data_IF_236889706013
#
_entry.id   IF_236889706013
#
_cell.length_a   1.000
_cell.length_b   1.000
_cell.length_c   1.000
_cell.angle_alpha   90.00
_cell.angle_beta   90.00
_cell.angle_gamma   90.00
#
_symmetry.space_group_name_H-M   'P 1'
#
loop_
_entity.id
_entity.type
_entity.pdbx_description
1 polymer ?
#
# COMPACT_ATOMS: atom_id res chain seq x y z
N UNK A 1 -14.73 8.68 -22.32
CA UNK A 1 -14.13 7.77 -21.45
C UNK A 1 -14.75 6.72 -21.48
N UNK A 2 -14.12 5.20 -21.85
CA UNK A 2 -14.74 4.05 -22.00
C UNK A 2 -14.93 3.14 -20.29
N UNK A 3 -15.80 2.96 -20.44
CA UNK A 3 -16.55 2.11 -18.95
C UNK A 3 -15.19 1.19 -18.09
N UNK A 4 -14.26 0.85 -19.39
CA UNK A 4 -12.93 0.11 -18.91
C UNK A 4 -11.69 1.30 -17.91
N UNK A 5 -11.52 2.07 -18.80
CA UNK A 5 -10.80 3.54 -18.59
C UNK A 5 -11.17 3.95 -17.19
N UNK A 6 -12.83 4.02 -17.03
CA UNK A 6 -13.54 4.57 -15.84
C UNK A 6 -12.73 3.47 -14.47
N UNK A 7 -12.73 2.16 -15.03
CA UNK A 7 -12.78 1.37 -13.44
C UNK A 7 -11.36 1.12 -13.64
N UNK A 8 -10.14 0.99 -14.43
CA UNK A 8 -8.75 1.23 -14.08
C UNK A 8 -8.40 2.56 -13.27
N UNK A 9 -8.90 3.47 -13.42
CA UNK A 9 -8.77 4.77 -12.72
C UNK A 9 -9.41 4.91 -11.03
N UNK A 10 -10.45 4.30 -11.03
CA UNK A 10 -10.93 3.88 -9.93
C UNK A 10 -10.85 2.65 -9.01
N UNK A 11 -10.08 1.52 -9.92
CA UNK A 11 -9.10 0.69 -9.04
C UNK A 11 -8.00 1.20 -8.85
N UNK A 12 -7.29 0.94 -9.32
CA UNK A 12 -6.12 2.58 -8.97
C UNK A 12 -6.00 3.40 -8.06
N UNK A 13 -7.00 4.39 -8.07
CA UNK A 13 -7.15 4.99 -7.01
C UNK A 13 -7.61 4.79 -5.61
N UNK A 14 -7.96 3.67 -5.64
CA UNK A 14 -8.79 2.97 -4.57
C UNK A 14 -7.44 1.77 -4.03
N UNK A 15 -6.80 1.46 -5.04
CA UNK A 15 -5.57 0.54 -4.64
C UNK A 15 -4.26 1.60 -3.52
N UNK A 16 -4.03 2.66 -4.50
CA UNK A 16 -3.67 3.85 -3.61
C UNK A 16 -3.96 4.45 -2.43
N UNK A 17 -5.49 4.61 -2.16
CA UNK A 17 -5.94 4.98 -0.91
C UNK A 17 -5.05 3.66 -0.07
N UNK A 18 -5.39 2.27 -0.32
CA UNK A 18 -5.43 1.40 1.06
C UNK A 18 -3.51 1.56 0.88
N UNK A 19 -2.78 1.28 -0.03
CA UNK A 19 -1.48 1.12 0.09
C UNK A 19 -0.89 2.12 0.88
N UNK A 20 -1.51 3.51 1.06
CA UNK A 20 -1.24 5.07 1.74
C UNK A 20 -1.39 4.73 3.11
N UNK A 21 -2.20 4.10 3.26
CA UNK A 21 -3.45 4.04 4.66
C UNK A 21 -2.63 2.99 5.57
N UNK A 22 -1.82 1.50 4.57
CA UNK A 22 -1.47 0.73 5.09
C UNK A 22 0.10 0.86 5.63
N UNK A 23 0.62 2.00 5.03
CA UNK A 23 2.19 2.08 5.24
C UNK A 23 1.64 3.10 6.51
N UNK A 24 0.97 4.22 6.39
CA UNK A 24 0.99 4.95 7.81
C UNK A 24 0.74 4.30 9.02
N UNK A 25 -0.20 3.29 8.66
CA UNK A 25 -0.49 1.87 10.31
C UNK A 25 0.65 1.42 10.40
N UNK A 26 1.23 0.93 8.93
CA UNK A 26 3.18 0.23 9.59
C UNK A 26 3.49 1.19 10.45
N UNK A 27 3.78 2.59 9.90
CA UNK A 27 4.32 3.62 10.83
C UNK A 27 3.93 3.63 12.44
N UNK A 28 2.72 3.60 12.42
CA UNK A 28 2.29 3.87 13.96
C UNK A 28 2.29 2.66 14.77
N UNK A 29 2.18 1.90 14.48
CA UNK A 29 2.60 0.52 14.78
C UNK A 29 3.58 0.51 15.36
N UNK A 30 5.03 1.21 14.57
CA UNK A 30 6.18 0.52 14.70
C UNK A 30 6.52 2.00 15.88
N UNK A 31 6.07 3.25 15.45
CA UNK A 31 6.35 4.01 16.98
C UNK A 31 5.78 3.96 17.78
N UNK A 32 4.37 2.90 17.75
CA UNK A 32 4.44 2.59 19.53
C UNK A 32 4.40 1.43 19.78
N UNK A 33 4.92 0.88 18.64
CA UNK A 33 5.86 -0.51 19.80
C UNK A 33 7.60 -0.26 19.33
N UNK A 34 7.78 0.64 19.20
CA UNK A 34 9.37 1.28 19.67
C UNK A 34 9.86 1.01 21.10
N UNK A 35 8.82 1.07 21.88
CA UNK A 35 8.93 0.88 23.66
C UNK A 35 8.79 -0.56 24.14
N UNK A 36 8.69 -1.64 23.39
CA UNK A 36 8.71 -2.56 23.23
C UNK A 36 9.71 -3.98 22.44
N UNK A 37 10.75 -2.88 21.74
CA UNK A 37 11.29 -3.51 20.88
C UNK A 37 12.34 -4.86 20.93
N UNK A 38 12.57 -5.63 21.86
CA UNK A 38 13.11 -6.39 22.16
C UNK A 38 12.45 -7.51 22.03
N UNK A 39 10.70 -7.35 22.88
CA UNK A 39 9.86 -8.10 22.90
C UNK A 39 9.36 -8.75 21.98
N UNK A 40 9.15 -7.15 21.42
CA UNK A 40 8.52 -7.16 19.41
C UNK A 40 9.45 -7.89 18.59
N UNK A 41 11.26 -7.82 18.35
CA UNK A 41 12.14 -8.46 17.92
C UNK A 41 11.59 -10.04 18.25
N UNK A 42 11.70 -10.64 19.51
CA UNK A 42 12.15 -11.80 19.64
C UNK A 42 10.57 -12.17 19.09
N UNK A 43 9.33 -11.82 18.79
CA UNK A 43 7.81 -12.53 18.50
C UNK A 43 8.05 -12.47 16.83
N UNK A 44 8.91 -12.15 16.14
CA UNK A 44 8.79 -12.34 15.13
C UNK A 44 8.07 -10.43 14.49
N UNK A 45 7.76 -9.52 15.09
CA UNK A 45 7.17 -8.34 14.78
C UNK A 45 7.42 -7.54 13.66
N UNK A 46 9.14 -7.71 13.55
CA UNK A 46 9.58 -7.03 12.02
C UNK A 46 9.37 -7.78 11.33
N UNK A 47 9.17 -8.97 11.00
CA UNK A 47 8.57 -9.37 9.59
C UNK A 47 7.20 -9.43 9.38
N UNK A 48 6.32 -9.63 10.51
CA UNK A 48 4.87 -9.06 10.58
C UNK A 48 4.63 -7.08 9.39
N UNK A 49 6.07 -6.36 10.02
CA UNK A 49 6.05 -5.25 9.75
C UNK A 49 6.62 -5.19 8.34
N UNK A 50 7.44 -5.62 7.42
CA UNK A 50 7.92 -5.88 6.56
C UNK A 50 6.96 -5.92 5.36
N UNK A 51 5.94 -7.57 6.11
CA UNK A 51 5.51 -8.20 4.86
C UNK A 51 4.25 -6.85 4.95
N UNK A 52 3.68 -6.30 5.88
CA UNK A 52 2.50 -5.31 5.73
C UNK A 52 2.79 -4.05 4.97
N UNK A 53 4.01 -3.81 5.14
CA UNK A 53 4.76 -2.54 4.61
C UNK A 53 4.68 -2.90 2.47
N UNK A 54 5.51 -3.96 2.65
CA UNK A 54 5.75 -4.74 1.04
C UNK A 54 4.48 -4.73 0.64
N UNK A 55 3.35 -5.38 1.02
CA UNK A 55 1.69 -5.39 0.78
C UNK A 55 1.04 -4.17 0.55
N UNK A 56 1.24 -3.47 1.31
CA UNK A 56 1.12 -2.11 0.95
C UNK A 56 1.81 -0.91 -0.48
N UNK A 57 3.17 -1.69 -0.10
CA UNK A 57 4.39 -0.60 -1.42
C UNK A 57 3.50 -1.67 -2.49
N UNK A 58 3.09 -2.47 -2.93
CA UNK A 58 2.74 -3.36 -4.25
C UNK A 58 1.39 -2.51 -4.53
N UNK A 59 0.47 -2.53 -3.98
CA UNK A 59 -0.98 -1.66 -3.60
C UNK A 59 -0.68 -0.53 -4.37
N UNK A 60 0.42 0.40 -3.80
CA UNK A 60 0.57 1.66 -4.49
C UNK A 60 1.46 1.50 -5.74
N UNK A 61 2.28 0.90 -6.06
CA UNK A 61 2.47 0.74 -7.21
C UNK A 61 2.05 -0.02 -7.99
N UNK A 62 0.65 -0.83 -7.76
CA UNK A 62 -0.20 -1.70 -8.81
C UNK A 62 -0.88 -0.56 -9.56
N UNK A 63 -1.61 0.14 -8.04
CA UNK A 63 -2.44 1.28 -8.09
C UNK A 63 -2.04 2.37 -9.38
N UNK A 64 -1.44 3.32 -9.09
CA UNK A 64 -0.42 4.30 -9.76
C UNK A 64 -0.49 3.19 -11.26
N UNK A 65 0.30 2.04 -11.07
CA UNK A 65 0.74 1.75 -12.61
C UNK A 65 -1.07 1.50 -13.19
N UNK A 66 -2.03 1.06 -12.47
CA UNK A 66 -3.38 0.79 -13.61
C UNK A 66 -3.61 2.48 -13.68
N UNK A 67 -3.44 3.35 -13.13
CA UNK A 67 -3.88 4.79 -13.34
C UNK A 67 -3.18 5.42 -14.55
N UNK A 68 -1.58 5.11 -14.51
CA UNK A 68 -1.11 5.57 -15.84
C UNK A 68 -1.55 5.10 -17.01
N UNK A 69 -1.40 3.56 -17.02
CA UNK A 69 -1.51 2.75 -18.08
C UNK A 69 -3.44 3.15 -18.23
N UNK A 70 -3.87 3.59 -17.95
CA UNK A 70 -5.28 4.15 -18.60
C UNK A 70 -5.36 5.32 -18.91
N UNK A 71 -4.47 6.08 -18.85
CA UNK A 71 -4.06 7.68 -18.98
C UNK A 71 -3.01 7.52 -20.53
N UNK A 72 -2.30 6.90 -20.35
CA UNK A 72 -1.13 6.12 -21.94
C UNK A 72 -2.41 5.86 -22.90
N UNK A 73 -3.67 4.92 -22.79
CA UNK A 73 -3.63 4.23 -23.58
C UNK A 73 -5.22 5.47 -24.00
N UNK A 74 -5.84 6.05 -23.25
CA UNK A 74 -6.82 6.96 -23.47
C UNK A 74 -6.16 8.30 -24.56
N UNK A 75 -4.84 8.23 -24.90
CA UNK A 75 -4.41 8.77 -25.67
C UNK A 75 -4.38 8.27 -27.27
#
# INVERSE_FOLDING_TARGET
>A
MSGQEAGGIGLGLFAVLIGAGGIVAAIRTRRRRAEIAATYGATGGIVYTVVQAGCSGLLLVGGLGLIVLALVLKR
#
